data_IF_462253321562
#
_entry.id   IF_462253321562
#
_cell.length_a   1.000
_cell.length_b   1.000
_cell.length_c   1.000
_cell.angle_alpha   90.00
_cell.angle_beta   90.00
_cell.angle_gamma   90.00
#
_symmetry.space_group_name_H-M   'P 1'
#
loop_
_entity.id
_entity.type
_entity.pdbx_description
1 polymer ?
#
# COMPACT_ATOMS: atom_id res chain seq x y z
N UNK A 1 9.54 7.76 15.48
CA UNK A 1 8.96 8.13 14.24
C UNK A 1 8.80 9.46 13.80
N UNK A 2 9.09 10.69 14.64
CA UNK A 2 9.15 11.62 13.88
C UNK A 2 9.79 11.76 13.16
N UNK A 3 9.90 13.07 12.26
CA UNK A 3 11.10 13.38 11.04
C UNK A 3 11.99 14.09 11.19
N UNK A 4 11.88 14.82 12.57
CA UNK A 4 13.11 15.99 12.62
C UNK A 4 13.85 15.09 13.24
N UNK A 5 15.16 14.88 12.61
CA UNK A 5 16.89 13.82 13.06
C UNK A 5 16.85 14.37 14.84
N UNK A 6 16.94 15.73 14.87
CA UNK A 6 17.28 15.97 16.62
C UNK A 6 16.60 15.09 17.37
N UNK A 7 15.14 16.02 17.11
CA UNK A 7 13.72 14.82 17.81
C UNK A 7 14.14 13.16 18.00
N UNK A 8 14.63 12.97 16.67
CA UNK A 8 14.77 11.26 16.78
C UNK A 8 15.91 11.08 17.60
N UNK A 9 17.17 11.54 17.91
CA UNK A 9 18.09 11.69 18.97
C UNK A 9 17.54 12.11 20.25
N UNK A 10 17.00 13.10 20.46
CA UNK A 10 16.42 13.49 22.38
C UNK A 10 15.99 12.33 22.67
N UNK A 11 14.54 11.63 22.05
CA UNK A 11 13.90 10.33 22.19
C UNK A 11 14.38 9.32 22.17
N UNK A 12 15.36 8.64 20.90
CA UNK A 12 16.09 7.71 21.90
C UNK A 12 17.07 7.86 22.87
N UNK A 13 17.78 8.88 23.14
CA UNK A 13 18.52 9.27 24.47
C UNK A 13 17.43 8.82 25.60
N UNK A 14 16.35 9.13 25.82
CA UNK A 14 15.12 9.45 26.46
C UNK A 14 14.89 7.76 26.61
N UNK A 15 14.90 6.60 25.86
CA UNK A 15 14.36 5.26 25.66
C UNK A 15 15.76 4.82 26.38
N UNK A 16 17.00 5.32 25.91
CA UNK A 16 18.49 4.78 26.73
C UNK A 16 18.44 5.20 27.99
N UNK A 17 18.04 6.19 28.67
CA UNK A 17 17.77 6.37 29.86
C UNK A 17 17.42 4.97 30.88
N UNK A 18 16.33 4.80 30.35
CA UNK A 18 15.73 3.66 31.31
C UNK A 18 16.31 2.07 31.33
N UNK A 19 17.61 2.19 30.92
CA UNK A 19 19.01 1.33 31.03
C UNK A 19 18.53 -0.08 30.77
N UNK A 20 17.46 -0.22 30.22
CA UNK A 20 17.49 -2.12 30.06
C UNK A 20 18.43 -2.47 29.57
N UNK A 21 18.61 -3.66 29.96
CA UNK A 21 19.55 -4.39 29.84
C UNK A 21 19.76 -5.31 28.53
N UNK A 22 18.68 -5.16 27.93
CA UNK A 22 18.54 -5.66 26.59
C UNK A 22 19.19 -4.59 25.13
N UNK A 23 18.89 -3.65 25.84
CA UNK A 23 19.30 -2.25 25.09
C UNK A 23 20.39 -1.82 25.08
N UNK A 24 20.93 -1.52 26.15
CA UNK A 24 22.51 -1.11 26.52
C UNK A 24 23.62 -1.25 25.21
N UNK A 25 23.57 -3.03 25.44
CA UNK A 25 24.48 -3.29 24.53
C UNK A 25 24.83 -2.41 23.15
N UNK A 26 23.59 -2.10 22.31
CA UNK A 26 23.51 -1.81 20.98
C UNK A 26 23.05 -0.41 20.97
N UNK A 27 23.25 0.76 22.21
CA UNK A 27 23.52 1.90 22.11
C UNK A 27 24.27 2.70 21.21
N UNK A 28 25.20 2.17 20.46
CA UNK A 28 26.23 2.67 19.82
C UNK A 28 25.56 2.32 18.77
N UNK A 29 25.43 1.38 17.91
CA UNK A 29 24.47 0.79 16.99
C UNK A 29 23.14 1.74 16.87
N UNK A 30 22.36 1.91 17.84
CA UNK A 30 21.00 2.76 17.40
C UNK A 30 21.62 4.37 17.20
N UNK A 31 22.50 4.84 18.09
CA UNK A 31 23.03 6.10 17.44
C UNK A 31 23.66 6.05 16.34
N UNK A 32 24.09 5.24 15.74
CA UNK A 32 24.69 5.46 14.52
C UNK A 32 23.46 5.31 13.04
N UNK A 33 22.57 4.73 14.00
CA UNK A 33 21.33 4.73 12.83
C UNK A 33 20.37 5.94 12.53
N UNK A 34 20.87 6.69 14.12
CA UNK A 34 19.77 8.08 13.78
C UNK A 34 20.75 9.12 13.08
N UNK A 35 22.22 8.80 13.41
CA UNK A 35 22.99 9.63 12.67
C UNK A 35 22.74 9.83 10.72
N UNK A 36 22.81 10.48 10.42
CA UNK A 36 22.80 10.82 9.07
C UNK A 36 23.63 10.20 7.90
N UNK A 37 25.02 10.75 8.60
CA UNK A 37 26.50 10.47 8.17
C UNK A 37 26.66 8.91 8.18
N UNK A 38 26.54 8.02 9.48
CA UNK A 38 27.12 6.91 9.83
C UNK A 38 25.77 5.88 8.95
N UNK A 39 24.28 6.16 9.13
CA UNK A 39 23.40 5.73 8.42
C UNK A 39 23.44 4.43 7.68
N UNK A 40 24.21 5.03 6.40
CA UNK A 40 23.91 4.08 5.46
C UNK A 40 25.55 2.55 5.87
N UNK A 41 26.59 3.09 6.33
CA UNK A 41 27.37 2.34 6.92
C UNK A 41 26.78 1.39 7.88
N UNK A 42 25.93 2.03 8.88
CA UNK A 42 25.47 1.13 9.82
C UNK A 42 24.69 -0.24 9.26
N UNK A 43 23.89 0.45 8.19
CA UNK A 43 23.20 -0.56 7.75
C UNK A 43 23.64 -2.03 7.29
N UNK A 44 25.02 -1.82 6.98
CA UNK A 44 25.61 -2.90 6.07
C UNK A 44 26.66 -3.67 7.60
N UNK A 45 26.75 -3.00 8.92
CA UNK A 45 27.61 -3.79 9.88
C UNK A 45 26.45 -4.10 10.30
N UNK A 46 25.82 -3.41 10.88
CA UNK A 46 24.55 -4.11 12.26
C UNK A 46 23.82 -4.69 11.14
N UNK A 47 23.76 -5.77 10.62
CA UNK A 47 22.56 -6.25 10.02
C UNK A 47 21.62 -7.38 10.98
N UNK A 48 20.10 -6.81 10.69
CA UNK A 48 18.88 -7.32 11.58
C UNK A 48 18.50 -8.72 11.42
N UNK A 49 19.52 -9.64 10.41
CA UNK A 49 19.32 -10.94 10.01
C UNK A 49 19.66 -11.73 11.48
N UNK A 50 18.90 -13.11 11.88
CA UNK A 50 19.43 -14.05 12.64
C UNK A 50 20.56 -14.29 12.31
N UNK A 51 21.11 -14.65 11.07
CA UNK A 51 22.25 -15.27 10.39
C UNK A 51 23.58 -14.94 11.15
N UNK A 52 23.32 -13.36 11.19
CA UNK A 52 24.49 -12.25 11.57
C UNK A 52 24.97 -12.43 12.84
N UNK A 53 23.65 -12.79 13.69
CA UNK A 53 24.01 -12.91 15.13
C UNK A 53 24.78 -11.04 15.66
N UNK A 54 24.20 -10.15 15.59
CA UNK A 54 24.44 -8.83 15.61
C UNK A 54 23.67 -8.40 16.74
N UNK A 55 22.37 -9.11 16.86
CA UNK A 55 21.62 -9.01 18.00
C UNK A 55 21.09 -10.18 18.58
N UNK A 56 21.20 -10.26 19.73
CA UNK A 56 21.26 -12.06 20.45
C UNK A 56 19.38 -11.75 20.90
N UNK A 57 19.04 -13.27 20.00
CA UNK A 57 17.94 -13.82 20.10
C UNK A 57 16.66 -13.34 21.46
N UNK A 58 17.65 -12.96 22.43
CA UNK A 58 16.91 -12.53 23.87
C UNK A 58 16.72 -11.22 23.70
N UNK A 59 17.30 -10.44 23.04
CA UNK A 59 17.20 -9.10 23.13
C UNK A 59 16.22 -8.57 22.00
N UNK A 60 16.30 -9.09 21.08
CA UNK A 60 15.44 -8.67 19.66
C UNK A 60 14.25 -8.66 19.92
N UNK A 61 13.20 -9.09 21.09
CA UNK A 61 11.66 -8.48 21.47
C UNK A 61 11.59 -6.39 21.89
N UNK A 62 13.14 -6.04 22.67
CA UNK A 62 13.35 -5.02 23.34
C UNK A 62 13.79 -3.92 21.74
N UNK A 63 14.93 -4.87 21.37
CA UNK A 63 15.38 -3.65 20.57
C UNK A 63 15.18 -3.71 18.67
N UNK A 64 14.59 -4.66 18.59
CA UNK A 64 13.84 -4.31 17.19
C UNK A 64 13.01 -3.45 16.77
N UNK A 65 12.02 -3.71 17.86
CA UNK A 65 10.98 -2.77 17.61
C UNK A 65 11.41 -1.06 17.53
N UNK A 66 12.52 -0.54 18.30
CA UNK A 66 13.37 0.76 18.20
C UNK A 66 14.27 1.15 16.86
N UNK A 67 14.95 -0.36 16.39
CA UNK A 67 15.52 0.08 14.87
C UNK A 67 14.20 0.20 14.26
N UNK A 68 12.61 -0.69 13.83
CA UNK A 68 11.82 -0.20 13.26
C UNK A 68 11.20 1.19 13.20
N UNK A 69 11.37 1.93 14.54
CA UNK A 69 10.67 3.22 14.76
C UNK A 69 11.84 4.00 14.23
N UNK A 70 13.09 3.95 14.18
CA UNK A 70 13.81 4.70 13.20
C UNK A 70 14.00 4.53 11.96
N UNK A 71 14.23 3.54 11.83
CA UNK A 71 14.24 3.07 9.97
C UNK A 71 13.03 3.69 9.56
N UNK A 72 11.49 3.67 9.96
CA UNK A 72 10.00 4.03 9.70
C UNK A 72 10.30 5.98 9.67
N UNK A 73 11.23 6.36 10.75
CA UNK A 73 11.34 7.92 10.75
C UNK A 73 12.24 8.26 9.51
N UNK A 74 13.08 7.60 9.21
CA UNK A 74 14.16 7.71 8.44
C UNK A 74 13.43 7.96 6.73
N UNK A 75 13.13 6.59 6.67
CA UNK A 75 11.95 6.48 5.15
C UNK A 75 10.90 7.62 4.84
N UNK A 76 10.18 8.30 5.92
CA UNK A 76 9.42 8.94 5.91
C UNK A 76 10.15 10.50 5.90
N UNK A 77 10.91 10.59 6.14
CA UNK A 77 11.48 11.96 5.97
C UNK A 77 11.59 12.78 5.01
N UNK A 78 10.93 13.55 4.20
CA UNK A 78 10.86 14.21 3.02
C UNK A 78 12.11 14.75 2.89
N UNK A 79 13.21 14.53 2.52
CA UNK A 79 14.69 15.31 2.32
C UNK A 79 14.60 16.28 1.17
N UNK A 80 13.89 17.47 1.81
CA UNK A 80 13.44 18.90 1.36
C UNK A 80 14.48 18.74 0.04
N UNK A 81 13.54 19.25 -1.41
CA UNK A 81 13.63 19.41 -2.57
C UNK A 81 14.99 19.53 -3.27
N UNK A 82 16.00 17.81 -3.02
CA UNK A 82 16.61 17.86 -3.71
C UNK A 82 16.55 16.39 -4.54
N UNK A 83 16.48 16.96 -5.51
CA UNK A 83 17.48 16.55 -6.84
C UNK A 83 16.83 14.76 -7.32
N UNK A 84 15.70 14.22 -7.77
CA UNK A 84 15.36 13.16 -8.70
C UNK A 84 15.80 11.97 -8.41
N UNK A 85 15.99 11.42 -7.09
CA UNK A 85 16.22 10.30 -6.29
C UNK A 85 16.59 10.16 -4.82
N UNK A 86 17.05 10.65 -4.38
CA UNK A 86 17.77 10.32 -3.10
C UNK A 86 16.52 9.88 -1.79
N UNK A 87 15.94 10.24 -1.90
CA UNK A 87 14.67 9.61 -1.26
C UNK A 87 14.26 8.69 -1.33
N UNK A 88 13.98 7.96 -2.58
CA UNK A 88 13.68 6.45 -2.94
C UNK A 88 14.96 5.72 -3.41
N UNK A 89 16.36 6.31 -3.34
CA UNK A 89 17.11 5.37 -2.77
C UNK A 89 17.54 5.03 -1.38
N UNK A 90 17.52 5.98 -0.45
CA UNK A 90 17.37 5.69 1.50
C UNK A 90 16.17 5.11 1.22
N UNK A 91 14.79 4.69 0.67
CA UNK A 91 13.65 4.16 1.26
C UNK A 91 13.68 2.61 0.98
N UNK A 92 14.24 2.05 -0.31
CA UNK A 92 14.84 1.29 -0.79
C UNK A 92 15.99 0.57 -0.11
N UNK A 93 17.08 1.08 0.24
CA UNK A 93 18.03 0.64 1.55
C UNK A 93 17.15 0.35 2.77
N UNK A 94 16.43 0.77 3.25
CA UNK A 94 15.49 0.69 4.32
C UNK A 94 14.60 -0.31 4.07
N UNK A 95 14.54 -0.65 2.84
CA UNK A 95 13.62 -1.98 2.66
C UNK A 95 14.35 -3.25 2.90
N UNK A 96 15.40 -2.92 1.41
CA UNK A 96 16.50 -4.28 1.79
C UNK A 96 16.73 -4.66 2.88
N UNK A 97 17.18 -3.23 4.30
CA UNK A 97 17.62 -4.06 5.29
C UNK A 97 16.46 -4.98 6.25
N UNK A 98 15.01 -4.49 6.06
CA UNK A 98 13.90 -4.72 6.67
C UNK A 98 13.77 -6.35 5.97
N UNK A 99 14.22 -6.39 4.83
CA UNK A 99 13.67 -8.19 4.58
C UNK A 99 14.79 -9.03 5.12
N UNK A 100 15.78 -8.67 6.03
CA UNK A 100 16.31 -9.46 6.80
C UNK A 100 15.37 -9.93 8.10
N UNK A 101 14.44 -8.93 8.62
CA UNK A 101 13.74 -9.27 9.32
C UNK A 101 12.68 -10.93 9.30
N UNK A 102 12.37 -11.15 10.74
CA UNK A 102 11.77 -12.23 10.50
C UNK A 102 10.44 -11.99 10.49
N UNK A 103 9.39 -13.03 10.54
CA UNK A 103 7.75 -12.65 10.34
C UNK A 103 7.33 -12.00 10.67
N UNK A 104 7.46 -12.15 12.56
CA UNK A 104 6.72 -11.67 13.29
C UNK A 104 7.45 -9.63 13.65
N UNK A 105 8.56 -9.93 13.28
CA UNK A 105 9.17 -8.21 13.41
C UNK A 105 8.87 -7.74 12.26
N UNK A 106 8.56 -8.16 10.42
CA UNK A 106 7.55 -7.32 9.60
C UNK A 106 6.43 -7.17 9.93
N UNK A 107 5.54 -8.14 10.44
CA UNK A 107 4.52 -7.83 11.51
C UNK A 107 4.38 -6.82 11.90
N UNK A 108 4.99 -6.61 13.13
CA UNK A 108 5.27 -5.18 14.04
C UNK A 108 6.06 -3.96 12.96
N UNK A 109 6.33 -4.22 11.77
CA UNK A 109 6.95 -2.99 11.20
C UNK A 109 5.25 -2.24 10.05
N UNK A 110 4.54 -3.71 9.89
CA UNK A 110 3.61 -3.49 8.84
C UNK A 110 2.44 -2.55 9.86
N UNK A 111 1.91 -3.21 10.97
CA UNK A 111 1.24 -2.80 12.28
C UNK A 111 1.76 -1.17 11.69
N UNK A 112 2.44 -0.95 12.70
CA UNK A 112 3.45 0.43 13.07
C UNK A 112 3.16 1.42 11.79
N UNK A 113 3.68 0.75 10.74
CA UNK A 113 3.26 1.06 9.45
C UNK A 113 2.10 1.86 9.09
N UNK A 114 1.16 1.20 9.02
CA UNK A 114 -0.33 1.49 8.77
C UNK A 114 -1.26 1.72 10.19
N UNK A 115 -0.57 1.92 10.95
CA UNK A 115 -1.21 1.99 12.53
C UNK A 115 -3.10 3.08 12.52
N UNK A 116 -3.27 3.43 11.36
CA UNK A 116 -4.51 4.13 11.39
C UNK A 116 -5.76 3.33 11.03
N UNK A 117 -4.97 2.13 10.38
CA UNK A 117 -5.75 1.35 9.78
C UNK A 117 -5.70 -0.61 10.58
N UNK A 118 -5.25 -0.42 11.79
CA UNK A 118 -4.69 -1.71 12.03
C UNK A 118 -5.95 -2.27 13.25
N UNK A 119 -7.27 -1.35 12.69
CA UNK A 119 -8.49 -2.16 13.78
C UNK A 119 -9.30 -3.15 12.21
N UNK A 120 -8.53 -2.35 10.94
CA UNK A 120 -8.94 -3.25 9.86
C UNK A 120 -8.31 -4.64 9.52
N UNK A 121 -7.41 -4.51 9.97
CA UNK A 121 -5.91 -5.95 9.54
C UNK A 121 -6.62 -7.18 9.54
N UNK A 122 -7.69 -7.15 10.68
CA UNK A 122 -7.72 -8.59 11.17
C UNK A 122 -9.88 -8.90 10.63
N UNK A 123 -10.10 -7.51 10.03
CA UNK A 123 -11.25 -7.95 9.08
C UNK A 123 -11.28 -8.66 7.91
N UNK A 124 -12.70 -8.72 7.80
CA UNK A 124 -12.72 -9.94 6.56
C UNK A 124 -13.13 -8.52 5.22
N UNK A 125 -12.96 -8.21 4.02
CA UNK A 125 -12.83 -7.37 3.26
C UNK A 125 -14.30 -6.36 3.39
N UNK A 126 -15.26 -7.78 3.45
CA UNK A 126 -16.53 -7.12 2.96
C UNK A 126 -17.43 -6.01 4.40
N UNK A 127 -16.67 -6.90 5.59
CA UNK A 127 -17.29 -5.55 6.98
C UNK A 127 -15.98 -4.81 7.16
N UNK A 128 -15.28 -4.50 6.23
CA UNK A 128 -14.40 -3.50 6.06
C UNK A 128 -14.89 -2.29 5.45
N UNK A 129 -15.62 -2.78 4.30
CA UNK A 129 -16.39 -1.81 3.28
C UNK A 129 -17.83 -1.49 3.63
N UNK A 130 -18.29 -2.72 4.60
CA UNK A 130 -19.72 -1.90 4.83
C UNK A 130 -18.80 -0.68 6.39
N UNK A 131 -18.33 -1.27 7.37
CA UNK A 131 -17.98 -0.62 8.25
C UNK A 131 -17.49 1.15 7.86
N UNK A 132 -16.47 0.87 6.87
CA UNK A 132 -16.04 2.18 6.38
C UNK A 132 -16.99 3.21 5.64
N UNK A 133 -18.13 2.15 4.68
CA UNK A 133 -19.28 3.17 4.31
C UNK A 133 -20.11 3.83 5.44
N UNK A 134 -20.58 2.89 5.95
CA UNK A 134 -21.39 3.34 7.22
C UNK A 134 -20.96 4.26 8.24
N UNK A 135 -19.81 4.40 8.31
CA UNK A 135 -19.66 5.49 9.45
C UNK A 135 -18.50 6.60 9.13
N UNK A 136 -18.92 7.02 7.71
CA UNK A 136 -18.36 7.66 7.03
C UNK A 136 -18.64 9.07 7.67
N UNK A 137 -17.57 9.89 8.01
CA UNK A 137 -17.81 11.55 8.38
C UNK A 137 -16.64 12.00 8.01
N UNK A 138 -17.24 13.16 7.06
CA UNK A 138 -16.62 13.66 6.27
C UNK A 138 -15.93 14.80 7.09
N UNK A 139 -16.33 15.17 8.04
CA UNK A 139 -14.78 15.80 9.16
C UNK A 139 -14.04 14.98 9.89
N UNK A 140 -14.32 13.81 9.85
CA UNK A 140 -13.13 13.17 10.46
C UNK A 140 -12.21 12.48 9.55
N UNK A 141 -12.30 12.11 8.24
CA UNK A 141 -11.58 11.66 7.24
C UNK A 141 -10.54 12.01 7.29
N UNK A 142 -9.25 10.91 7.42
CA UNK A 142 -7.73 10.79 7.07
C UNK A 142 -7.37 11.64 6.02
N UNK A 143 -6.20 12.66 6.33
CA UNK A 143 -5.69 13.42 5.46
C UNK A 143 -5.61 12.80 4.16
N UNK A 144 -5.98 13.26 3.24
CA UNK A 144 -5.65 13.13 1.30
C UNK A 144 -3.92 13.06 1.27
N UNK A 145 -3.24 13.66 1.96
CA UNK A 145 -1.69 13.34 2.07
C UNK A 145 -1.42 12.01 2.70
N UNK A 146 -1.77 11.57 3.82
CA UNK A 146 -1.87 10.58 4.38
C UNK A 146 -2.31 9.37 3.65
N UNK A 147 -3.35 9.30 2.95
CA UNK A 147 -3.90 8.37 2.28
C UNK A 147 -3.07 8.00 1.16
N UNK A 148 -2.48 8.60 0.68
CA UNK A 148 -1.66 9.03 -0.83
C UNK A 148 -0.19 8.33 0.03
N UNK A 149 0.29 8.74 1.03
CA UNK A 149 1.24 8.25 1.83
C UNK A 149 0.98 6.47 2.25
N UNK A 150 -0.30 5.68 2.74
CA UNK A 150 -0.10 5.06 2.63
C UNK A 150 -0.53 3.76 1.49
N UNK A 151 -0.98 4.40 0.36
CA UNK A 151 -0.93 3.83 -1.07
C UNK A 151 0.78 3.63 -1.69
N UNK A 152 1.55 4.64 -1.60
CA UNK A 152 2.64 4.35 -1.62
C UNK A 152 3.32 3.74 -0.84
N UNK A 153 3.50 3.39 0.36
CA UNK A 153 3.65 2.53 1.77
C UNK A 153 3.74 1.03 1.17
N UNK A 154 2.20 0.97 0.79
CA UNK A 154 2.00 -0.18 0.57
C UNK A 154 2.17 -0.76 -0.57
N UNK A 155 2.24 0.22 -1.85
CA UNK A 155 3.22 -0.63 -3.03
C UNK A 155 4.57 -0.99 -2.82
N UNK A 156 5.19 -0.10 -2.12
CA UNK A 156 6.46 -0.56 -1.73
C UNK A 156 6.86 -1.58 -1.25
N UNK A 157 6.11 -1.84 0.22
CA UNK A 157 5.94 -2.97 0.98
C UNK A 157 5.59 -4.34 0.07
N UNK A 158 4.58 -4.20 -0.91
CA UNK A 158 4.36 -4.89 -1.57
C UNK A 158 5.83 -5.80 -3.08
N UNK A 159 5.86 -4.48 -3.25
CA UNK A 159 7.18 -4.44 -4.30
C UNK A 159 8.85 -5.54 -3.11
N UNK A 160 9.00 -5.50 -2.11
CA UNK A 160 9.70 -6.04 -1.34
C UNK A 160 9.92 -6.61 -0.73
N UNK A 161 8.71 -7.04 -0.12
CA UNK A 161 8.28 -8.17 0.40
C UNK A 161 6.91 -9.01 0.12
N UNK A 162 6.09 -8.69 -0.82
CA UNK A 162 4.90 -9.71 -1.37
C UNK A 162 5.63 -11.09 -1.77
N UNK A 163 6.68 -11.36 -2.24
CA UNK A 163 6.85 -12.74 -2.40
C UNK A 163 7.44 -13.83 -1.51
N UNK A 164 7.26 -13.49 -0.38
CA UNK A 164 8.12 -14.04 1.08
C UNK A 164 6.73 -14.07 2.49
N UNK A 165 5.99 -12.78 1.76
CA UNK A 165 4.57 -12.82 3.01
C UNK A 165 3.73 -13.90 3.13
N UNK A 166 4.01 -14.99 4.09
CA UNK A 166 3.04 -15.92 4.96
C UNK A 166 1.97 -14.92 4.24
N UNK A 167 0.06 -15.97 4.06
CA UNK A 167 -0.58 -16.11 3.91
C UNK A 167 -1.66 -14.60 4.71
N UNK A 168 -1.50 -15.29 6.27
CA UNK A 168 -2.22 -14.43 6.87
C UNK A 168 -1.57 -12.72 7.13
N UNK A 169 -0.47 -12.37 6.75
CA UNK A 169 0.28 -11.13 6.99
C UNK A 169 -0.31 -10.55 5.53
N UNK A 170 0.08 -11.21 4.65
CA UNK A 170 -0.67 -10.80 3.13
C UNK A 170 -1.93 -10.28 3.48
N UNK A 171 -2.22 -11.17 3.76
CA UNK A 171 -3.90 -10.73 4.03
C UNK A 171 -4.27 -9.23 4.81
N UNK A 172 -3.52 -9.74 5.89
CA UNK A 172 -3.74 -8.26 6.92
C UNK A 172 -2.70 -6.91 5.96
N UNK A 173 -2.07 -6.64 5.27
CA UNK A 173 -1.68 -5.88 4.39
C UNK A 173 -2.69 -5.89 3.03
N UNK A 174 -3.78 -6.81 2.58
CA UNK A 174 -4.44 -6.30 2.22
C UNK A 174 -5.52 -5.85 2.52
N UNK A 175 -6.20 -6.25 3.85
CA UNK A 175 -7.02 -5.22 4.29
C UNK A 175 -6.44 -3.85 4.76
N UNK A 176 -5.81 -2.93 4.67
CA UNK A 176 -4.99 -1.77 4.55
C UNK A 176 -5.72 -1.21 3.11
N UNK A 177 -5.11 -1.89 2.38
CA UNK A 177 -5.89 -1.47 0.92
C UNK A 177 -7.18 -1.46 0.60
N UNK A 178 -7.73 -2.22 1.12
CA UNK A 178 -9.19 -2.36 0.83
C UNK A 178 -10.27 -1.08 2.03
N UNK A 179 -9.37 -0.79 3.20
CA UNK A 179 -9.89 -0.17 3.55
C UNK A 179 -9.45 1.66 3.05
N UNK A 180 -8.59 1.72 2.79
CA UNK A 180 -8.21 2.28 1.56
C UNK A 180 -9.24 2.94 0.42
N UNK A 181 -9.36 1.64 -0.50
CA UNK A 181 -10.14 1.89 -1.75
C UNK A 181 -11.78 2.49 -1.09
N UNK A 182 -12.42 1.72 -0.08
CA UNK A 182 -13.42 1.62 0.88
C UNK A 182 -13.66 2.81 0.80
N UNK A 183 -12.64 3.93 1.98
CA UNK A 183 -12.30 5.19 2.07
C UNK A 183 -12.80 5.97 0.65
N UNK A 184 -11.79 5.91 0.54
CA UNK A 184 -11.91 6.93 -1.18
C UNK A 184 -12.86 6.61 -1.99
N UNK A 185 -13.82 5.59 -2.08
CA UNK A 185 -15.43 5.21 -2.87
C UNK A 185 -16.35 5.62 -2.18
N UNK A 186 -16.21 5.23 -0.58
CA UNK A 186 -17.52 6.09 0.33
C UNK A 186 -17.29 7.18 0.12
N UNK A 187 -16.36 8.40 0.43
CA UNK A 187 -16.27 9.94 -0.10
C UNK A 187 -16.86 10.12 -1.79
N UNK A 188 -16.26 9.37 -2.41
CA UNK A 188 -16.25 9.99 -4.28
C UNK A 188 -18.10 10.05 -3.90
N UNK A 189 -18.75 9.16 -3.46
CA UNK A 189 -20.43 8.40 -3.88
C UNK A 189 -21.12 9.96 -2.61
N UNK A 190 -20.54 10.42 -1.72
CA UNK A 190 -21.01 12.01 -1.28
C UNK A 190 -21.18 12.83 -2.96
N UNK A 191 -20.29 12.78 -3.47
CA UNK A 191 -20.80 13.79 -4.54
C UNK A 191 -20.76 15.12 -4.53
N UNK A 192 -22.16 15.75 -4.43
CA UNK A 192 -21.75 17.52 -4.23
C UNK A 192 -21.15 17.92 -2.41
N UNK A 193 -21.52 17.13 -1.87
CA UNK A 193 -21.09 17.50 -0.67
C UNK A 193 -19.55 17.52 -0.50
N UNK A 194 -18.87 16.88 -1.69
CA UNK A 194 -17.13 17.49 -1.86
C UNK A 194 -16.40 17.86 -2.56
N UNK A 195 -16.23 18.63 -2.26
CA UNK A 195 -15.53 20.26 -2.20
C UNK A 195 -14.86 19.38 -3.66
N UNK A 196 -14.67 20.22 -4.66
CA UNK A 196 -14.50 19.66 -6.04
C UNK A 196 -12.41 19.30 -6.00
N UNK A 197 -12.07 20.08 -5.58
CA UNK A 197 -10.44 19.85 -5.09
C UNK A 197 -10.36 18.70 -4.86
N UNK A 198 -10.73 18.22 -3.81
CA UNK A 198 -10.87 17.18 -2.95
C UNK A 198 -11.51 16.14 -3.22
N UNK A 199 -12.43 15.82 -4.39
CA UNK A 199 -13.26 15.14 -5.32
C UNK A 199 -12.06 14.67 -6.19
N UNK A 200 -11.33 15.83 -6.64
CA UNK A 200 -10.08 15.74 -7.81
C UNK A 200 -8.54 14.89 -6.65
N UNK A 201 -8.82 14.96 -6.26
CA UNK A 201 -7.86 13.79 -5.79
C UNK A 201 -8.15 12.78 -5.41
N UNK A 202 -9.41 12.55 -4.09
CA UNK A 202 -9.94 11.53 -4.21
C UNK A 202 -9.85 10.38 -5.65
N UNK A 203 -9.80 11.17 -7.12
CA UNK A 203 -10.18 10.49 -8.21
C UNK A 203 -8.53 10.08 -8.57
N UNK A 204 -8.09 10.72 -8.00
CA UNK A 204 -6.26 10.31 -8.63
C UNK A 204 -6.00 9.68 -7.38
N UNK A 205 -6.24 9.46 -6.17
CA UNK A 205 -5.90 8.38 -5.34
C UNK A 205 -6.73 7.09 -5.98
N UNK A 206 -7.80 6.96 -5.97
CA UNK A 206 -8.55 6.10 -6.86
C UNK A 206 -7.81 4.93 -8.29
N UNK A 207 -7.30 5.93 -9.06
CA UNK A 207 -6.24 5.91 -10.08
C UNK A 207 -4.78 5.10 -9.53
N UNK A 208 -4.86 5.64 -8.39
CA UNK A 208 -3.16 5.07 -7.97
C UNK A 208 -3.73 3.56 -7.31
N UNK A 209 -4.82 3.44 -7.02
CA UNK A 209 -5.23 2.41 -6.16
C UNK A 209 -5.23 1.07 -7.28
N UNK A 210 -6.27 1.55 -8.37
CA UNK A 210 -6.27 0.48 -9.73
C UNK A 210 -4.67 -0.04 -9.77
N UNK A 211 -3.79 1.28 -10.61
CA UNK A 211 -2.56 0.48 -10.62
C UNK A 211 -2.12 -0.09 -9.64
N UNK A 212 -2.08 0.19 -8.24
CA UNK A 212 -1.39 -0.89 -7.21
C UNK A 212 -1.95 -2.16 -7.49
N UNK A 213 -3.27 -2.36 -8.10
CA UNK A 213 -4.31 -3.55 -8.12
C UNK A 213 -4.13 -4.36 -8.85
N UNK A 214 -3.45 -3.66 -10.39
CA UNK A 214 -2.86 -4.19 -11.67
C UNK A 214 -1.42 -4.94 -11.15
N UNK A 215 -1.09 -4.18 -10.33
CA UNK A 215 0.65 -4.84 -9.74
C UNK A 215 0.34 -6.33 -8.80
N UNK A 216 -0.59 -6.01 -8.22
CA UNK A 216 -0.90 -7.30 -7.35
C UNK A 216 -1.30 -8.51 -8.19
N UNK A 217 -2.52 -8.39 -9.17
CA UNK A 217 -2.91 -9.33 -10.00
C UNK A 217 -0.93 -10.00 -10.81
N UNK A 218 0.08 -9.19 -11.10
CA UNK A 218 0.46 -9.40 -12.16
C UNK A 218 1.82 -10.08 -11.12
N UNK A 219 1.92 -9.66 -10.03
CA UNK A 219 2.99 -10.09 -8.81
C UNK A 219 2.40 -11.50 -8.46
N UNK A 220 1.22 -11.48 -7.75
CA UNK A 220 0.53 -12.52 -7.18
C UNK A 220 -0.20 -13.39 -7.75
N UNK A 221 0.51 -14.21 -9.41
CA UNK A 221 -0.13 -15.12 -10.32
C UNK A 221 -1.11 -16.39 -9.32
N UNK A 222 -0.31 -17.11 -8.27
CA UNK A 222 -1.05 -18.24 -7.67
C UNK A 222 -1.82 -17.81 -6.69
N UNK A 223 -1.83 -16.34 -5.96
CA UNK A 223 -3.37 -16.21 -5.19
C UNK A 223 -4.45 -15.72 -5.64
N UNK A 224 -5.20 -17.31 -4.61
CA UNK A 224 -6.61 -17.20 -4.93
C UNK A 224 -7.38 -15.94 -3.86
N UNK A 225 -7.67 -15.46 -4.73
CA UNK A 225 -8.73 -13.88 -4.58
C UNK A 225 -10.13 -14.70 -4.06
N UNK A 226 -10.38 -14.09 -3.00
CA UNK A 226 -11.45 -14.86 -2.11
C UNK A 226 -12.76 -13.82 -2.45
N UNK A 227 -14.31 -14.56 -2.28
CA UNK A 227 -15.16 -13.30 -3.10
C UNK A 227 -15.47 -12.52 -2.33
N UNK A 228 -15.10 -12.21 -1.26
CA UNK A 228 -15.35 -10.78 -0.12
C UNK A 228 -14.07 -9.85 -0.81
N UNK A 229 -13.14 -10.56 -1.32
CA UNK A 229 -11.80 -8.95 -1.92
C UNK A 229 -12.61 -8.77 -3.06
N UNK A 230 -12.98 -9.72 -4.29
CA UNK A 230 -13.46 -9.36 -5.51
C UNK A 230 -14.81 -8.85 -5.36
N UNK A 231 -15.31 -8.79 -4.32
CA UNK A 231 -16.62 -7.86 -3.81
C UNK A 231 -16.17 -6.24 -3.65
N UNK A 232 -15.21 -6.04 -2.42
CA UNK A 232 -14.44 -4.80 -2.42
C UNK A 232 -13.92 -4.11 -3.49
N UNK A 233 -13.10 -4.91 -4.17
CA UNK A 233 -12.36 -4.29 -5.69
C UNK A 233 -13.44 -3.93 -6.64
N UNK A 234 -14.53 -5.16 -7.05
CA UNK A 234 -15.17 -4.34 -7.56
C UNK A 234 -16.16 -3.04 -7.21
N UNK A 235 -17.07 -3.19 -6.30
CA UNK A 235 -17.73 -1.48 -5.65
C UNK A 235 -16.80 -0.55 -5.46
N UNK A 236 -15.44 -0.81 -5.20
CA UNK A 236 -15.11 0.27 -4.92
C UNK A 236 -13.95 1.09 -6.03
N UNK A 237 -13.45 0.16 -6.88
CA UNK A 237 -12.67 0.63 -8.03
C UNK A 237 -13.40 0.63 -9.10
N UNK A 238 -13.89 -1.01 -9.73
CA UNK A 238 -14.61 -1.17 -11.04
C UNK A 238 -15.70 -0.67 -11.35
N UNK A 239 -16.86 -0.59 -10.39
CA UNK A 239 -17.89 -0.32 -10.71
C UNK A 239 -18.11 1.10 -11.11
N UNK A 240 -17.56 1.99 -10.45
CA UNK A 240 -17.59 3.60 -10.41
C UNK A 240 -16.95 4.07 -11.49
N UNK A 241 -15.90 3.32 -12.22
CA UNK A 241 -15.40 3.45 -13.41
C UNK A 241 -16.21 2.47 -15.09
N UNK A 242 -16.80 2.12 -15.15
CA UNK A 242 -17.40 1.30 -15.95
C UNK A 242 -18.01 2.04 -16.82
N UNK A 243 -19.01 2.79 -15.88
CA UNK A 243 -20.14 3.50 -16.61
C UNK A 243 -19.25 4.92 -18.25
N UNK A 244 -17.92 5.21 -17.36
CA UNK A 244 -17.50 6.02 -18.63
C UNK A 244 -16.10 5.55 -19.01
N UNK A 245 -16.05 4.11 -19.00
CA UNK A 245 -14.71 3.61 -19.79
C UNK A 245 -14.86 4.29 -21.23
N UNK A 246 -16.20 3.71 -22.01
CA UNK A 246 -16.35 4.47 -23.25
C UNK A 246 -16.22 5.49 -23.82
N UNK A 247 -16.36 6.40 -23.10
CA UNK A 247 -15.93 8.20 -23.07
C UNK A 247 -14.49 8.70 -23.02
N UNK A 248 -14.19 7.97 -21.90
CA UNK A 248 -12.78 8.45 -21.09
C UNK A 248 -11.75 7.66 -21.94
N UNK A 249 -11.94 6.09 -22.43
CA UNK A 249 -10.51 5.09 -22.79
C UNK A 249 -10.89 5.09 -24.52
N UNK A 250 -11.40 6.21 -25.00
CA UNK A 250 -11.16 6.21 -26.41
C UNK A 250 -9.68 6.42 -27.26
N UNK A 251 -9.34 7.33 -26.38
CA UNK A 251 -8.20 8.03 -27.05
C UNK A 251 -6.90 7.31 -26.95
N UNK A 252 -6.75 6.48 -24.68
CA UNK A 252 -5.35 5.77 -25.22
C UNK A 252 -6.27 4.62 -24.10
N UNK A 253 -5.15 3.17 -23.85
CA UNK A 253 -5.70 2.35 -22.22
C UNK A 253 -5.62 2.88 -21.43
N UNK A 254 -6.90 3.26 -20.54
CA UNK A 254 -6.89 3.83 -19.28
C UNK A 254 -6.38 2.58 -18.25
N UNK A 255 -6.04 3.15 -17.06
CA UNK A 255 -5.74 2.38 -15.95
C UNK A 255 -6.92 1.09 -15.97
N UNK A 256 -7.84 1.73 -15.69
CA UNK A 256 -8.87 0.19 -15.78
C UNK A 256 -8.70 -1.07 -16.84
N UNK A 257 -8.89 -0.21 -18.11
CA UNK A 257 -8.56 -1.28 -19.56
C UNK A 257 -6.97 -1.86 -19.00
N UNK A 258 -6.39 -1.24 -19.09
CA UNK A 258 -4.58 -2.17 -18.34
C UNK A 258 -4.50 -3.12 -17.59
N UNK A 259 -5.79 -3.20 -16.40
CA UNK A 259 -6.08 -3.78 -14.95
C UNK A 259 -6.91 -4.76 -15.94
N UNK A 260 -7.82 -4.76 -16.74
CA UNK A 260 -8.63 -5.60 -17.26
C UNK A 260 -7.89 -6.74 -18.29
N UNK A 261 -6.59 -6.16 -18.91
CA UNK A 261 -5.73 -6.38 -19.92
C UNK A 261 -4.69 -7.80 -18.76
N UNK A 262 -4.29 -7.18 -18.01
CA UNK A 262 -3.74 -7.90 -16.90
C UNK A 262 -3.92 -9.32 -16.19
N UNK A 263 -5.08 -8.94 -16.00
CA UNK A 263 -5.93 -10.01 -15.28
C UNK A 263 -6.11 -10.97 -16.78
N UNK A 264 -6.54 -10.80 -17.98
CA UNK A 264 -6.72 -11.59 -19.20
C UNK A 264 -5.02 -12.46 -19.26
N UNK A 265 -4.11 -12.18 -18.90
CA UNK A 265 -2.80 -12.98 -18.95
C UNK A 265 -2.79 -14.50 -18.18
N UNK A 266 -3.93 -14.25 -17.45
CA UNK A 266 -4.05 -15.46 -16.14
C UNK A 266 -5.56 -15.88 -16.37
N UNK A 267 -5.60 -17.23 -16.84
CA UNK A 267 -7.03 -17.49 -17.11
C UNK A 267 -7.82 -17.57 -15.56
N UNK A 268 -7.06 -17.36 -14.18
CA UNK A 268 -7.67 -17.63 -12.61
C UNK A 268 -7.77 -16.37 -12.27
N UNK A 269 -8.06 -14.89 -13.73
CA UNK A 269 -8.35 -13.95 -13.17
C UNK A 269 -9.34 -13.70 -14.03
N UNK A 270 -9.98 -14.11 -14.75
CA UNK A 270 -11.23 -14.01 -15.99
C UNK A 270 -12.16 -13.88 -14.48
N UNK A 271 -12.73 -13.97 -13.75
CA UNK A 271 -13.04 -13.87 -12.17
C UNK A 271 -13.40 -12.18 -12.41
N UNK A 272 -12.36 -11.60 -12.75
CA UNK A 272 -12.78 -9.57 -13.18
C UNK A 272 -13.34 -9.18 -14.23
N UNK A 273 -13.61 -10.26 -14.74
CA UNK A 273 -14.08 -9.64 -16.36
C UNK A 273 -15.99 -9.66 -15.77
N UNK A 274 -16.32 -11.24 -15.20
CA UNK A 274 -17.66 -11.10 -15.16
C UNK A 274 -17.81 -11.25 -13.49
N UNK A 275 -17.27 -10.49 -12.50
CA UNK A 275 -17.74 -10.12 -11.27
C UNK A 275 -18.88 -9.09 -11.22
N UNK A 276 -19.76 -8.92 -10.79
CA UNK A 276 -20.75 -8.32 -10.94
C UNK A 276 -21.33 -7.45 -9.25
N UNK A 277 -22.06 -6.85 -8.95
CA UNK A 277 -22.76 -5.78 -7.79
C UNK A 277 -23.67 -7.18 -7.42
N UNK A 278 -23.95 -7.15 -5.99
CA UNK A 278 -24.89 -8.09 -5.46
C UNK A 278 -26.35 -7.15 -6.06
N UNK A 279 -26.26 -5.85 -6.45
CA UNK A 279 -27.41 -4.85 -6.81
C UNK A 279 -27.53 -4.74 -8.21
N UNK A 280 -26.78 -4.72 -9.01
CA UNK A 280 -26.69 -4.95 -10.84
C UNK A 280 -26.16 -6.42 -10.89
N UNK A 281 -26.49 -7.09 -11.98
CA UNK A 281 -25.64 -8.03 -12.59
C UNK A 281 -24.94 -7.72 -13.96
N UNK A 282 -24.56 -6.32 -13.74
CA UNK A 282 -23.59 -5.82 -14.37
C UNK A 282 -22.27 -5.93 -14.44
N UNK A 283 -21.97 -6.87 -15.46
CA UNK A 283 -19.98 -6.99 -15.29
C UNK A 283 -19.62 -5.98 -16.25
N UNK A 284 -18.06 -6.26 -15.99
CA UNK A 284 -16.91 -5.30 -16.88
C UNK A 284 -17.10 -5.87 -18.00
N UNK A 285 -17.59 -6.59 -18.86
CA UNK A 285 -17.35 -7.32 -20.39
C UNK A 285 -18.25 -6.29 -21.20
N UNK A 286 -19.71 -5.67 -20.54
CA UNK A 286 -20.54 -5.19 -22.10
C UNK A 286 -19.91 -3.53 -21.80
N UNK A 287 -19.11 -3.27 -20.78
CA UNK A 287 -18.60 -1.92 -20.74
C UNK A 287 -17.23 -1.62 -21.48
N UNK A 288 -16.55 -3.18 -21.65
CA UNK A 288 -15.42 -2.96 -22.53
C UNK A 288 -15.95 -3.36 -24.24
N UNK A 289 -16.74 -3.95 -24.43
CA UNK A 289 -17.62 -4.40 -25.49
C UNK A 289 -18.05 -2.74 -25.93
N UNK A 290 -18.65 -1.80 -25.26
CA UNK A 290 -19.04 -0.48 -25.68
C UNK A 290 -17.97 0.40 -25.73
N UNK A 291 -16.78 0.29 -25.06
CA UNK A 291 -15.82 0.89 -25.60
C UNK A 291 -14.97 0.37 -27.06
N UNK A 292 -14.93 -0.92 -27.50
CA UNK A 292 -14.66 -1.29 -28.77
C UNK A 292 -15.64 -0.72 -29.74
N UNK A 293 -16.88 -1.07 -29.73
CA UNK A 293 -17.67 -0.48 -30.95
C UNK A 293 -17.57 1.11 -30.70
N UNK A 294 -17.05 1.98 -29.86
CA UNK A 294 -17.33 3.04 -29.86
C UNK A 294 -16.58 3.86 -31.14
N UNK A 295 -17.24 4.82 -31.73
CA UNK A 295 -15.97 5.32 -33.03
C UNK A 295 -15.19 5.71 -33.19
N UNK A 296 -14.95 6.20 -31.73
CA UNK A 296 -13.32 7.44 -31.86
C UNK A 296 -12.32 6.58 -31.33
N UNK A 297 -12.58 4.76 -30.63
CA UNK A 297 -11.37 4.14 -30.02
C UNK A 297 -10.04 4.17 -31.53
N UNK A 298 -9.26 4.58 -30.70
CA UNK A 298 -7.94 4.32 -31.54
C UNK A 298 -7.45 3.18 -31.41
N UNK A 299 -6.52 2.46 -32.43
CA UNK A 299 -5.92 1.78 -32.91
C UNK A 299 -5.28 1.08 -31.57
N UNK A 300 -4.81 1.64 -30.69
CA UNK A 300 -3.84 1.15 -29.58
C UNK A 300 -4.86 0.44 -28.37
N UNK A 301 -6.44 0.93 -28.43
CA UNK A 301 -7.18 0.80 -27.77
C UNK A 301 -7.68 -0.69 -28.06
N UNK A 302 -8.13 -0.46 -29.34
CA UNK A 302 -8.94 -1.45 -29.79
C UNK A 302 -8.12 -2.62 -29.63
N UNK A 303 -6.48 -2.79 -30.14
CA UNK A 303 -5.55 -3.65 -30.07
C UNK A 303 -5.54 -4.49 -29.22
N UNK A 304 -5.48 -3.62 -27.52
CA UNK A 304 -5.15 -4.05 -26.33
C UNK A 304 -6.76 -4.53 -25.87
N UNK A 305 -7.68 -4.68 -26.45
CA UNK A 305 -8.83 -5.04 -26.23
C UNK A 305 -9.40 -6.29 -26.68
N UNK A 306 -8.69 -6.87 -28.06
CA UNK A 306 -8.47 -8.06 -29.20
C UNK A 306 -7.77 -8.92 -28.31
N UNK A 307 -6.12 -8.63 -27.41
CA UNK A 307 -5.32 -9.14 -27.28
C UNK A 307 -5.66 -9.60 -25.70
N UNK A 308 -7.01 -9.16 -25.32
CA UNK A 308 -7.80 -9.75 -24.04
C UNK A 308 -8.44 -10.94 -24.77
#
# INVERSE_FOLDING_TARGET
>A
KHKNPGLRKYALDCVLNYKHKSIVPYKTNLHNLVDEKKFKGELTLFKITEDAKNIQPEDREHVVPIILRILYGKMTTKLGADKKGGGQARRSLVMRYLAGCNVNELKMFIEMAFSHFMQYMTMKPKDIFDIVSSNLDLKSIISLGKLHSVLNLFEVIREYFGGYMKDLLLSQLFAVFYAVCSTVASVLAQGDNVHIGYAKVMKNLRTLALSILRKLFEQFDEYKWKKDELYVIFETLLRPMMSKLHIEGIHSPTVLLKLFNAGCQNPRYYILLITCSEKDSLSPLPAIFKLLMAPKSTTGVVNMILDM
#
